data_IF_320220382808
#
_entry.id   IF_320220382808
#
_cell.length_a   1.000
_cell.length_b   1.000
_cell.length_c   1.000
_cell.angle_alpha   90.00
_cell.angle_beta   90.00
_cell.angle_gamma   90.00
#
_symmetry.space_group_name_H-M   'P 1'
#
loop_
_entity.id
_entity.type
_entity.pdbx_description
1 polymer ?
#
# COMPACT_ATOMS: atom_id res chain seq x y z
N UNK A 1 10.10 18.34 -9.66
CA UNK A 1 11.32 16.75 -8.98
C UNK A 1 11.46 15.26 -10.00
N UNK A 2 12.63 15.54 -9.77
CA UNK A 2 13.09 14.29 -11.27
C UNK A 2 13.11 13.36 -10.92
N UNK A 3 12.61 11.66 -11.82
CA UNK A 3 12.10 11.06 -11.74
C UNK A 3 13.38 10.33 -10.63
N UNK A 4 14.08 10.23 -10.49
CA UNK A 4 15.23 9.43 -9.63
C UNK A 4 14.66 9.90 -8.17
N UNK A 5 14.37 10.94 -7.55
CA UNK A 5 14.22 11.39 -6.62
C UNK A 5 12.70 10.65 -6.27
N UNK A 6 11.90 10.78 -7.19
CA UNK A 6 10.67 10.03 -6.59
C UNK A 6 10.90 8.79 -6.08
N UNK A 7 11.69 8.20 -7.20
CA UNK A 7 11.86 6.61 -6.70
C UNK A 7 12.06 6.40 -5.16
N UNK A 8 13.42 6.82 -5.29
CA UNK A 8 14.25 6.77 -3.81
C UNK A 8 13.25 7.14 -2.40
N UNK A 9 12.51 8.56 -2.70
CA UNK A 9 11.89 8.79 -1.72
C UNK A 9 10.04 7.71 -1.99
N UNK A 10 10.02 7.06 -2.65
CA UNK A 10 9.03 6.06 -2.59
C UNK A 10 9.57 4.63 -2.00
N UNK A 11 10.24 4.54 -1.76
CA UNK A 11 11.40 3.63 -0.91
C UNK A 11 11.57 4.14 0.56
N UNK A 12 12.11 4.93 0.19
CA UNK A 12 12.69 5.76 1.96
C UNK A 12 11.97 5.83 3.05
N UNK A 13 10.47 6.18 2.28
CA UNK A 13 9.57 6.66 3.02
C UNK A 13 8.49 5.52 4.17
N UNK A 14 8.40 4.94 3.08
CA UNK A 14 7.67 3.05 3.85
C UNK A 14 9.00 2.59 4.74
N UNK A 15 10.45 2.31 4.44
CA UNK A 15 11.29 1.60 5.07
C UNK A 15 11.47 2.60 6.23
N UNK A 16 11.31 4.09 6.66
CA UNK A 16 11.10 4.28 7.31
C UNK A 16 9.63 4.44 8.45
N UNK A 17 9.35 4.28 8.18
CA UNK A 17 8.07 4.35 8.88
C UNK A 17 8.08 2.89 9.74
N UNK A 18 8.41 1.82 8.93
CA UNK A 18 8.22 0.62 9.50
C UNK A 18 9.21 0.10 10.16
N UNK A 19 10.58 0.60 9.75
CA UNK A 19 11.58 0.76 11.24
C UNK A 19 11.05 1.98 11.84
N UNK A 20 10.59 2.57 12.31
CA UNK A 20 10.49 3.90 13.23
C UNK A 20 9.33 2.76 14.41
N UNK A 21 8.50 2.14 13.89
CA UNK A 21 7.27 1.25 14.24
C UNK A 21 7.81 0.11 14.72
N UNK A 22 8.93 -0.39 14.63
CA UNK A 22 9.69 -1.45 14.77
C UNK A 22 10.81 -1.13 15.64
N UNK A 23 11.24 0.15 16.03
CA UNK A 23 12.22 0.57 16.85
C UNK A 23 11.27 1.10 18.46
N UNK A 24 10.14 1.31 18.09
CA UNK A 24 9.25 1.94 18.95
C UNK A 24 8.71 0.89 19.36
N UNK A 25 8.00 -0.25 18.75
CA UNK A 25 7.57 -1.64 19.55
C UNK A 25 6.17 -1.24 19.55
N UNK A 26 5.46 -2.73 19.95
CA UNK A 26 3.78 -2.57 20.65
C UNK A 26 3.16 -2.13 20.05
N UNK A 27 2.10 -1.57 20.75
CA UNK A 27 1.24 -1.01 20.04
C UNK A 27 1.49 0.17 19.47
N UNK A 28 2.16 1.44 19.67
CA UNK A 28 2.28 2.33 18.92
C UNK A 28 2.91 1.97 18.07
N UNK A 29 3.87 1.13 17.65
CA UNK A 29 4.96 0.77 16.78
C UNK A 29 4.04 0.19 15.51
N UNK A 30 2.75 -0.66 16.00
CA UNK A 30 1.52 -0.99 14.89
C UNK A 30 0.87 0.59 14.30
N UNK A 31 0.77 1.40 15.61
CA UNK A 31 0.01 2.15 14.97
C UNK A 31 0.93 3.16 13.63
N UNK A 32 1.81 3.50 14.11
CA UNK A 32 2.97 4.57 13.51
C UNK A 32 2.97 3.80 12.03
N UNK A 33 3.26 2.29 12.01
CA UNK A 33 3.58 1.69 10.95
C UNK A 33 2.12 1.97 10.15
N UNK A 34 1.11 1.61 11.03
CA UNK A 34 -0.87 1.99 9.96
C UNK A 34 -1.05 3.32 9.59
N UNK A 35 -0.31 4.25 9.92
CA UNK A 35 -0.26 5.50 9.31
C UNK A 35 0.31 5.52 8.12
N UNK A 36 1.21 4.96 7.61
CA UNK A 36 2.26 5.06 6.10
C UNK A 36 0.94 3.68 5.53
N UNK A 37 0.52 2.77 6.11
CA UNK A 37 -0.56 2.31 5.21
C UNK A 37 -1.54 2.56 4.62
N UNK A 38 -2.26 3.53 5.72
CA UNK A 38 -3.18 4.06 5.29
C UNK A 38 -2.89 5.04 4.66
N UNK A 39 -1.89 5.94 4.78
CA UNK A 39 -1.62 7.00 3.28
C UNK A 39 -0.95 6.17 2.15
N UNK A 40 -0.74 5.61 2.21
CA UNK A 40 -0.14 4.46 0.53
C UNK A 40 -1.67 3.83 0.14
N UNK A 41 -2.87 3.30 0.84
CA UNK A 41 -4.26 2.70 0.73
C UNK A 41 -5.12 3.69 0.16
N UNK A 42 -4.83 5.37 0.69
CA UNK A 42 -5.63 6.68 0.22
C UNK A 42 -5.35 6.76 -1.10
N UNK A 43 -4.16 6.94 -1.44
CA UNK A 43 -3.39 7.54 -2.27
C UNK A 43 -3.52 6.50 -3.26
N UNK A 44 -3.61 4.99 -3.56
CA UNK A 44 -3.60 3.94 -4.38
C UNK A 44 -5.02 3.96 -4.52
N UNK A 45 -6.11 4.51 -4.03
CA UNK A 45 -7.53 4.52 -4.37
C UNK A 45 -7.91 5.84 -5.06
N UNK A 46 -7.34 7.28 -4.42
CA UNK A 46 -7.58 8.50 -4.96
C UNK A 46 -6.76 8.40 -6.60
N UNK A 47 -5.75 7.56 -6.64
CA UNK A 47 -4.63 7.02 -7.72
C UNK A 47 -5.57 6.50 -8.78
N UNK A 48 -6.46 5.20 -8.63
CA UNK A 48 -7.39 4.57 -9.39
C UNK A 48 -8.45 4.80 -9.53
N UNK A 49 -9.25 5.99 -8.99
CA UNK A 49 -10.23 6.63 -9.37
C UNK A 49 -10.34 7.72 -10.36
N UNK A 50 -8.71 8.38 -10.61
CA UNK A 50 -8.14 9.39 -11.96
C UNK A 50 -7.54 8.41 -13.05
N UNK A 51 -6.87 7.18 -12.71
CA UNK A 51 -5.96 6.74 -13.81
C UNK A 51 -6.53 5.31 -13.93
N UNK A 52 -7.18 4.50 -13.19
CA UNK A 52 -7.66 3.23 -12.77
C UNK A 52 -6.35 2.10 -13.62
N UNK A 53 -5.15 2.69 -13.05
CA UNK A 53 -4.15 1.89 -12.75
C UNK A 53 -4.30 0.34 -11.52
N UNK A 54 -3.97 -0.79 -12.86
CA UNK A 54 -4.31 -2.32 -12.19
C UNK A 54 -3.75 -2.44 -11.06
N UNK A 55 -2.63 -2.08 -10.45
CA UNK A 55 -2.16 -2.19 -9.13
C UNK A 55 -3.01 -1.62 -8.28
N UNK A 56 -3.24 -0.56 -8.59
CA UNK A 56 -3.75 0.23 -7.21
C UNK A 56 -5.39 -0.23 -7.04
N UNK A 57 -6.31 -1.41 -7.98
CA UNK A 57 -6.97 -1.75 -7.91
C UNK A 57 -7.00 -3.14 -6.86
N UNK A 58 -5.68 -3.41 -6.53
CA UNK A 58 -5.62 -4.27 -5.34
C UNK A 58 -5.06 -3.40 -3.98
N UNK A 59 -4.06 -3.06 -4.62
CA UNK A 59 -3.13 -1.93 -3.35
C UNK A 59 -4.06 -1.28 -2.35
N UNK A 60 -5.16 -0.02 -3.11
CA UNK A 60 -5.74 0.68 -2.89
C UNK A 60 -7.04 0.17 -1.27
N UNK A 61 -7.70 -0.84 -1.63
CA UNK A 61 -8.34 -1.66 -0.72
C UNK A 61 -7.67 -2.26 -0.06
N UNK A 62 -6.87 -2.97 -0.04
CA UNK A 62 -6.00 -3.68 0.27
C UNK A 62 -5.27 -3.65 1.67
N UNK A 63 -4.56 -1.83 1.16
CA UNK A 63 -3.64 -1.39 2.17
C UNK A 63 -4.78 -0.61 3.56
N UNK A 64 -5.76 -0.39 2.86
CA UNK A 64 -6.59 0.50 3.27
C UNK A 64 -7.08 -0.44 4.02
N UNK A 65 -7.66 -1.14 4.21
CA UNK A 65 -8.35 -2.83 4.78
C UNK A 65 -7.13 -3.10 6.38
N UNK A 66 -5.90 -3.20 5.39
CA UNK A 66 -4.64 -3.60 6.64
C UNK A 66 -4.39 -2.80 7.57
N UNK A 67 -4.33 -0.96 7.15
CA UNK A 67 -4.59 0.11 8.01
C UNK A 67 -5.59 0.20 8.96
N UNK A 68 -7.05 -0.40 8.68
CA UNK A 68 -8.13 -0.47 9.56
C UNK A 68 -7.74 -1.86 10.53
N UNK A 69 -7.17 -2.89 10.50
CA UNK A 69 -6.83 -4.06 10.87
C UNK A 69 -5.62 -3.37 12.03
N UNK A 70 -4.77 -2.83 11.42
CA UNK A 70 -3.37 -2.35 12.45
C UNK A 70 -3.84 -1.13 13.40
N UNK A 71 -4.79 0.05 13.06
CA UNK A 71 -5.13 0.43 13.71
C UNK A 71 -5.93 -0.07 14.91
N UNK A 72 -7.35 -1.00 14.27
CA UNK A 72 -7.76 -1.63 15.55
C UNK A 72 -7.20 -2.68 16.78
N UNK A 73 -5.86 -3.40 16.18
CA UNK A 73 -5.12 -3.84 17.00
C UNK A 73 -4.28 -3.21 17.96
N UNK A 74 -3.86 -1.51 17.51
CA UNK A 74 -3.59 -0.69 18.58
C UNK A 74 -4.06 -0.28 19.56
N UNK A 75 -5.34 0.22 19.14
CA UNK A 75 -6.45 0.43 19.63
C UNK A 75 -7.30 -0.11 20.52
N UNK A 76 -7.24 -1.48 20.80
CA UNK A 76 -8.30 -2.37 20.88
C UNK A 76 -7.04 -3.80 21.61
N UNK A 77 -6.76 -3.33 23.00
CA UNK A 77 -5.93 -4.39 23.39
C UNK A 77 -6.74 -5.71 24.01
N UNK A 78 -6.33 -6.81 24.09
CA UNK A 78 -7.27 -8.01 24.60
C UNK A 78 -8.00 -8.57 23.53
N UNK A 79 -8.18 -8.13 22.05
CA UNK A 79 -9.30 -8.49 20.93
C UNK A 79 -8.33 -9.66 20.59
N UNK A 80 -9.03 -10.49 19.65
CA UNK A 80 -8.56 -11.69 18.74
C UNK A 80 -6.93 -10.74 17.78
N UNK A 81 -6.95 -9.68 17.83
CA UNK A 81 -6.10 -8.87 17.09
C UNK A 81 -4.49 -8.71 17.85
N UNK A 82 -4.37 -9.18 19.07
CA UNK A 82 -3.47 -9.23 19.78
C UNK A 82 -1.80 -9.63 19.10
N UNK A 83 -2.23 -10.90 18.31
CA UNK A 83 -0.89 -11.24 17.76
C UNK A 83 -0.33 -10.17 16.24
N UNK A 84 -1.65 -9.46 15.62
CA UNK A 84 -0.96 -8.46 14.37
C UNK A 84 0.27 -7.26 15.54
N UNK A 85 1.32 -7.83 15.05
CA UNK A 85 2.29 -6.84 14.86
C UNK A 85 2.97 -6.33 14.00
N UNK A 86 4.24 -5.28 14.28
CA UNK A 86 4.99 -4.22 12.84
C UNK A 86 5.12 -5.25 11.86
N UNK A 87 5.53 -6.56 11.87
CA UNK A 87 6.13 -7.48 11.30
C UNK A 87 4.94 -8.08 10.35
N UNK A 88 4.19 -8.45 11.04
CA UNK A 88 2.82 -8.79 10.42
C UNK A 88 2.15 -7.78 9.30
N UNK A 89 2.34 -6.79 9.71
CA UNK A 89 1.79 -5.32 8.87
C UNK A 89 2.65 -5.37 7.76
N UNK A 90 3.94 -5.18 7.97
CA UNK A 90 4.96 -5.22 7.04
C UNK A 90 4.96 -6.60 5.86
N UNK A 91 4.65 -7.73 6.25
CA UNK A 91 4.85 -8.47 5.33
C UNK A 91 3.17 -8.25 4.57
N UNK A 92 2.16 -8.10 5.28
CA UNK A 92 0.77 -7.82 4.79
C UNK A 92 0.90 -6.53 3.61
N UNK A 93 1.53 -5.97 3.96
CA UNK A 93 1.72 -4.47 3.07
C UNK A 93 2.78 -5.08 1.93
N UNK A 94 3.85 -5.80 2.20
CA UNK A 94 4.53 -6.50 1.22
C UNK A 94 3.80 -7.11 -0.22
N UNK A 95 3.06 -8.40 0.43
CA UNK A 95 2.37 -9.47 -0.32
C UNK A 95 1.24 -9.02 -0.76
N UNK A 96 0.99 -7.72 -0.46
CA UNK A 96 -0.67 -6.82 -1.50
C UNK A 96 -0.02 -6.28 -2.25
N UNK A 97 1.46 -5.47 -1.98
CA UNK A 97 2.45 -4.67 -2.99
C UNK A 97 2.61 -5.62 -4.33
N UNK A 98 2.96 -7.27 -4.07
CA UNK A 98 3.52 -7.86 -4.85
C UNK A 98 2.26 -8.09 -5.84
N UNK A 99 1.38 -8.57 -4.89
CA UNK A 99 0.11 -9.31 -5.57
C UNK A 99 -0.92 -8.11 -6.88
N UNK A 100 -0.46 -6.54 -6.58
CA UNK A 100 -1.12 -5.93 -6.82
C UNK A 100 -0.09 -5.36 -8.73
N UNK A 101 0.85 -5.19 -8.28
CA UNK A 101 2.11 -5.38 -9.47
C UNK A 101 2.03 -6.54 -10.33
N UNK A 102 2.04 -7.74 -9.65
CA UNK A 102 1.85 -9.38 -10.07
C UNK A 102 0.30 -9.07 -10.88
N UNK A 103 -0.69 -8.42 -10.67
CA UNK A 103 -1.55 -8.87 -11.40
C UNK A 103 -1.36 -7.55 -12.19
N UNK A 104 -1.03 -6.71 -12.34
CA UNK A 104 -0.80 -5.65 -13.29
C UNK A 104 0.05 -5.78 -14.61
N UNK A 105 1.30 -6.84 -14.73
CA UNK A 105 2.00 -7.36 -14.93
C UNK A 105 1.15 -8.80 -15.83
N UNK A 106 0.78 -9.63 -15.40
CA UNK A 106 -0.50 -10.08 -16.00
C UNK A 106 -1.36 -9.79 -16.80
N UNK A 107 -1.82 -8.78 -16.62
CA UNK A 107 -2.91 -7.84 -17.44
C UNK A 107 -2.28 -7.20 -18.04
N UNK A 108 -0.87 -6.62 -18.58
CA UNK A 108 -0.37 -5.92 -19.40
C UNK A 108 0.56 -6.88 -20.48
N UNK A 109 0.39 -8.26 -19.78
CA UNK A 109 1.09 -9.08 -20.78
C UNK A 109 0.12 -9.34 -21.40
N UNK A 110 -1.34 -9.84 -21.16
CA UNK A 110 -2.16 -10.40 -21.85
C UNK A 110 -3.09 -9.84 -22.78
N UNK A 111 -2.92 -8.54 -22.20
CA UNK A 111 -3.71 -7.22 -22.90
C UNK A 111 -3.04 -6.11 -23.67
N UNK A 112 -1.66 -5.99 -23.26
CA UNK A 112 -0.93 -4.37 -23.71
C UNK A 112 -1.32 -3.40 -23.16
N UNK A 113 -2.38 -3.70 -22.20
CA UNK A 113 -2.21 -2.34 -21.42
C UNK A 113 -1.98 -2.71 -19.61
N UNK A 114 -1.74 -1.35 -18.91
CA UNK A 114 -1.47 -1.29 -17.55
C UNK A 114 -2.69 -0.58 -17.24
N UNK A 115 -3.47 -0.41 -17.29
CA UNK A 115 -4.60 0.52 -17.03
C UNK A 115 -6.06 0.12 -17.48
N UNK A 116 -6.86 0.20 -16.38
CA UNK A 116 -8.27 -1.13 -16.68
C UNK A 116 -9.20 -0.12 -17.05
N UNK A 117 -9.89 -0.04 -17.97
CA UNK A 117 -11.00 0.23 -19.28
C UNK A 117 -10.48 2.17 -19.75
N UNK A 118 -9.31 1.52 -19.91
CA UNK A 118 -8.59 3.43 -20.85
C UNK A 118 -8.35 2.57 -22.35
N UNK A 119 -9.50 3.40 -22.93
CA UNK A 119 -9.04 3.26 -24.67
C UNK A 119 -8.56 4.88 -25.07
N UNK A 120 -6.99 4.94 -25.10
CA UNK A 120 -6.56 5.87 -25.81
C UNK A 120 -5.92 6.89 -24.73
N UNK A 121 -6.28 8.52 -25.41
CA UNK A 121 -5.50 9.58 -24.96
C UNK A 121 -5.10 9.75 -23.08
N UNK A 122 -5.89 9.40 -22.42
CA UNK A 122 -5.80 9.81 -21.21
C UNK A 122 -4.78 8.78 -20.36
N UNK A 123 -4.56 7.66 -21.01
CA UNK A 123 -3.23 7.77 -20.05
C UNK A 123 -1.56 7.85 -20.14
N UNK A 124 -1.65 8.83 -20.81
CA UNK A 124 -0.74 9.51 -21.35
C UNK A 124 -0.36 10.73 -20.12
N UNK A 125 -1.49 10.99 -19.97
CA UNK A 125 -1.37 12.23 -18.53
C UNK A 125 -1.18 11.36 -17.12
N UNK A 126 -1.37 10.36 -16.38
CA UNK A 126 -1.22 9.83 -15.56
C UNK A 126 0.11 8.96 -15.77
#
# INVERSE_FOLDING_TARGET
MEPAVRGVAGVLVPVAFFAAGAAVGGRAGVAIASVWVAIAGLYCLANFWHCRETHCAVTGPGWTLAAVLGFAAALAPGTALSWYRVNVETMVFVVILAAGYGLEYVVAARTGRRAMGQAGQHAQDC
#
